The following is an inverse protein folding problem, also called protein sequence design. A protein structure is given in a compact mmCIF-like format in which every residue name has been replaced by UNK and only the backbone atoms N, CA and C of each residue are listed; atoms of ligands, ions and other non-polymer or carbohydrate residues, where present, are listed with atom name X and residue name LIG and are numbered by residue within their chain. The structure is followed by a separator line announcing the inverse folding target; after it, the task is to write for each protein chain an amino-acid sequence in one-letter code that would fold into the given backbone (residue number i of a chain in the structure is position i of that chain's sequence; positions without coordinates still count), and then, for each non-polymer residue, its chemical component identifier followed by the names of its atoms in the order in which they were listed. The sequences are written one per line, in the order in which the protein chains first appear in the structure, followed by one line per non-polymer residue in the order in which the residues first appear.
data_IF_098555804365
#
_entry.id   IF_098555804365
#
_cell.length_a   1.000
_cell.length_b   1.000
_cell.length_c   1.000
_cell.angle_alpha   90.00
_cell.angle_beta   90.00
_cell.angle_gamma   90.00
#
_symmetry.space_group_name_H-M   'P 1'
#
loop_
_entity.id
_entity.type
_entity.pdbx_description
1 polymer ?
#
# COMPACT_ATOMS: atom_id res chain seq x y z
N UNK A 1 -30.16 -23.01 -27.21
CA UNK A 1 -28.72 -23.34 -26.26
C UNK A 1 -28.96 -22.49 -25.01
N UNK A 2 -29.25 -23.24 -23.75
CA UNK A 2 -29.62 -22.19 -22.64
C UNK A 2 -28.45 -22.71 -21.53
N UNK A 3 -27.58 -21.49 -21.88
CA UNK A 3 -26.28 -21.79 -20.65
C UNK A 3 -25.72 -20.38 -20.94
N UNK A 4 -25.98 -19.24 -19.87
CA UNK A 4 -25.34 -18.01 -19.86
C UNK A 4 -24.52 -18.34 -18.27
N UNK A 5 -23.06 -18.49 -18.70
CA UNK A 5 -22.14 -18.61 -18.00
C UNK A 5 -22.07 -17.39 -17.43
N UNK A 6 -23.18 -17.26 -16.06
CA UNK A 6 -22.90 -15.43 -15.22
C UNK A 6 -22.43 -15.83 -14.24
N UNK A 7 -21.37 -14.85 -14.10
CA UNK A 7 -20.82 -14.76 -12.47
C UNK A 7 -22.15 -15.06 -11.34
N UNK A 8 -21.36 -15.64 -10.14
CA UNK A 8 -22.51 -16.07 -8.94
C UNK A 8 -23.31 -14.66 -8.70
N UNK A 9 -24.21 -14.28 -8.04
CA UNK A 9 -24.76 -12.94 -7.98
C UNK A 9 -23.55 -12.19 -6.90
N UNK A 10 -23.06 -12.88 -6.22
CA UNK A 10 -22.11 -11.93 -5.33
C UNK A 10 -20.79 -12.07 -5.61
N UNK A 11 -20.38 -11.83 -6.68
CA UNK A 11 -19.57 -11.56 -8.06
C UNK A 11 -18.64 -10.11 -7.35
N UNK A 12 -17.54 -9.87 -6.89
CA UNK A 12 -17.23 -8.41 -6.66
C UNK A 12 -16.25 -7.90 -7.76
N UNK A 13 -17.16 -6.92 -8.73
CA UNK A 13 -16.12 -5.97 -9.64
C UNK A 13 -15.62 -5.02 -8.74
N UNK A 14 -14.12 -4.90 -9.56
CA UNK A 14 -13.78 -3.32 -8.67
C UNK A 14 -12.77 -3.00 -9.70
N UNK A 15 -12.43 -2.11 -9.25
CA UNK A 15 -11.29 -1.40 -9.81
C UNK A 15 -9.85 -1.15 -9.05
N UNK A 16 -8.53 -0.82 -9.53
CA UNK A 16 -7.46 -1.14 -8.43
C UNK A 16 -6.50 0.07 -8.91
N UNK A 17 -6.11 0.56 -7.83
CA UNK A 17 -5.15 1.77 -8.11
C UNK A 17 -4.10 1.15 -6.77
N UNK A 18 -2.69 2.27 -6.89
CA UNK A 18 -1.91 2.28 -5.57
C UNK A 18 -1.53 3.56 -5.79
N UNK A 19 -1.44 3.95 -4.29
CA UNK A 19 -1.22 5.12 -3.62
C UNK A 19 -0.23 6.31 -4.83
N UNK A 20 0.71 5.29 -4.99
CA UNK A 20 2.18 6.19 -5.22
C UNK A 20 1.90 6.42 -6.62
N UNK A 21 1.18 5.44 -7.15
CA UNK A 21 0.73 5.86 -8.98
C UNK A 21 -0.05 6.80 -9.10
N UNK A 22 -0.94 6.93 -8.46
CA UNK A 22 -2.47 7.72 -8.73
C UNK A 22 -2.11 8.99 -7.72
N UNK A 23 -1.89 9.45 -6.47
CA UNK A 23 -1.75 10.13 -5.84
C UNK A 23 -1.44 11.43 -5.86
N UNK A 24 -0.01 11.85 -6.34
CA UNK A 24 0.70 12.77 -6.45
C UNK A 24 0.75 13.20 -5.10
N UNK A 25 1.02 14.63 -5.20
CA UNK A 25 1.33 15.34 -3.63
C UNK A 25 2.04 14.91 -2.69
N UNK A 26 3.48 14.76 -3.74
CA UNK A 26 4.51 14.22 -2.31
C UNK A 26 4.84 14.61 -1.26
N UNK A 27 4.76 16.33 -1.20
CA UNK A 27 5.02 16.90 -0.56
C UNK A 27 4.27 17.70 0.70
N UNK A 28 3.00 17.85 0.15
CA UNK A 28 1.76 18.39 0.62
C UNK A 28 1.03 17.54 2.12
N UNK A 29 0.99 18.20 3.16
CA UNK A 29 0.51 17.85 4.29
C UNK A 29 0.79 16.83 5.42
N UNK A 30 1.94 17.25 5.14
CA UNK A 30 3.35 16.60 6.08
C UNK A 30 3.89 15.21 5.55
N UNK A 31 3.27 14.70 4.40
CA UNK A 31 3.64 13.23 3.79
C UNK A 31 5.11 13.38 3.69
N UNK A 32 6.10 12.22 4.06
CA UNK A 32 7.19 11.56 4.32
C UNK A 32 7.51 11.18 3.45
N UNK A 33 8.99 11.00 3.11
CA UNK A 33 9.59 10.74 1.96
C UNK A 33 9.73 9.22 1.68
N UNK A 34 8.84 8.15 0.34
CA UNK A 34 8.78 7.20 0.46
C UNK A 34 10.54 6.97 -0.52
N UNK A 35 10.38 5.36 -0.49
CA UNK A 35 11.40 4.87 -1.41
C UNK A 35 11.41 5.41 -2.64
N UNK A 36 9.73 5.47 -3.45
CA UNK A 36 9.79 5.68 -4.47
C UNK A 36 10.13 6.99 -5.11
N UNK A 37 10.04 7.95 -3.77
CA UNK A 37 10.57 9.50 -4.46
C UNK A 37 11.79 9.50 -4.69
N UNK A 38 12.51 8.77 -4.17
CA UNK A 38 13.94 8.60 -4.20
C UNK A 38 14.11 8.50 -5.60
N UNK A 39 13.74 7.10 -5.87
CA UNK A 39 14.15 7.04 -7.29
C UNK A 39 13.53 7.43 -8.00
N UNK A 40 12.73 7.69 -8.29
CA UNK A 40 12.11 9.21 -9.28
C UNK A 40 12.57 10.14 -10.01
N UNK A 41 13.84 10.53 -8.85
CA UNK A 41 14.37 11.59 -8.79
C UNK A 41 15.72 11.07 -9.45
N UNK A 42 16.78 9.69 -9.72
CA UNK A 42 17.56 9.37 -9.89
C UNK A 42 17.36 9.18 -11.91
N UNK A 43 18.17 9.79 -12.27
CA UNK A 43 18.68 9.51 -13.97
C UNK A 43 18.30 8.21 -14.01
N UNK A 44 17.49 8.10 -15.81
CA UNK A 44 17.29 7.03 -15.64
C UNK A 44 16.79 5.99 -15.43
N UNK A 45 16.02 6.01 -14.28
CA UNK A 45 15.33 5.08 -13.36
C UNK A 45 14.37 5.09 -13.99
N UNK A 46 12.87 5.53 -14.64
CA UNK A 46 12.12 5.60 -15.18
C UNK A 46 12.81 5.75 -16.70
N UNK A 47 11.67 4.54 -17.52
CA UNK A 47 11.66 4.81 -19.01
C UNK A 47 11.67 6.28 -19.65
N UNK A 48 10.89 6.55 -19.70
CA UNK A 48 10.57 7.61 -20.22
C UNK A 48 10.74 9.27 -19.58
N UNK A 49 11.37 9.27 -18.69
CA UNK A 49 12.30 10.40 -17.65
C UNK A 49 11.09 11.19 -16.88
N UNK A 50 9.91 10.64 -17.26
CA UNK A 50 8.69 11.34 -16.65
C UNK A 50 9.30 12.28 -15.01
N UNK A 51 8.92 13.43 -14.69
CA UNK A 51 8.79 14.05 -13.79
C UNK A 51 8.78 13.37 -12.19
N UNK A 52 9.19 13.44 -11.04
CA UNK A 52 9.18 12.91 -10.05
C UNK A 52 7.47 12.88 -9.33
N UNK A 53 7.35 13.67 -9.64
CA UNK A 53 5.98 14.49 -8.71
C UNK A 53 4.89 14.07 -9.90
N UNK A 54 4.99 13.84 -11.45
CA UNK A 54 3.86 13.21 -12.30
C UNK A 54 2.89 11.81 -11.59
N UNK A 55 2.06 12.39 -11.51
CA UNK A 55 0.73 11.18 -11.40
C UNK A 55 -0.56 11.23 -11.65
N UNK A 56 -1.61 11.47 -11.16
CA UNK A 56 -2.83 11.28 -11.64
C UNK A 56 -3.49 12.68 -11.09
N UNK A 57 -2.87 13.07 -10.25
CA UNK A 57 -3.47 14.34 -8.91
C UNK A 57 -4.64 13.53 -7.96
N UNK A 58 -4.87 12.60 -7.50
CA UNK A 58 -6.05 11.33 -7.40
C UNK A 58 -6.12 12.48 -5.76
N UNK A 59 -4.86 12.74 -4.93
CA UNK A 59 -5.03 13.36 -4.01
C UNK A 59 -5.80 14.63 -3.93
N UNK A 60 -5.57 14.98 -4.76
CA UNK A 60 -6.38 16.48 -4.87
C UNK A 60 -8.17 16.64 -5.48
N UNK A 61 -8.20 15.58 -6.05
CA UNK A 61 -9.20 15.20 -7.05
C UNK A 61 -10.04 13.73 -6.94
N UNK A 62 -10.04 13.02 -5.89
CA UNK A 62 -10.55 11.83 -5.37
C UNK A 62 -11.98 12.08 -5.07
N UNK A 63 -12.37 12.86 -5.56
CA UNK A 63 -13.71 13.30 -5.50
C UNK A 63 -14.44 13.11 -6.74
N UNK A 64 -13.80 13.33 -7.78
CA UNK A 64 -13.84 13.15 -8.92
C UNK A 64 -13.74 12.02 -9.10
N UNK A 65 -12.80 11.13 -9.36
CA UNK A 65 -12.61 9.47 -9.43
C UNK A 65 -13.21 8.90 -8.66
N UNK A 66 -13.57 8.67 -7.96
CA UNK A 66 -15.45 8.19 -7.00
C UNK A 66 -16.21 8.34 -8.16
N UNK A 67 -16.96 9.37 -8.45
CA UNK A 67 -18.08 9.59 -9.37
C UNK A 67 -17.24 8.94 -10.84
N UNK A 68 -16.42 8.85 -11.35
CA UNK A 68 -15.44 8.25 -12.30
C UNK A 68 -15.74 6.71 -12.16
N UNK A 69 -15.76 6.28 -10.74
CA UNK A 69 -15.41 4.82 -10.55
C UNK A 69 -17.19 3.94 -10.53
N UNK A 70 -18.11 5.02 -9.81
CA UNK A 70 -19.74 5.07 -9.62
C UNK A 70 -20.20 5.11 -11.24
N UNK A 71 -19.89 5.73 -12.16
CA UNK A 71 -20.02 5.28 -13.63
C UNK A 71 -19.66 3.93 -14.12
N UNK A 72 -18.59 3.64 -13.96
CA UNK A 72 -17.94 1.87 -14.10
C UNK A 72 -18.83 0.74 -13.66
N UNK A 73 -19.99 1.34 -12.71
CA UNK A 73 -21.08 0.66 -12.28
C UNK A 73 -20.34 -0.87 -11.32
N UNK A 74 -18.80 -0.70 -11.11
CA UNK A 74 -18.78 -1.52 -9.95
C UNK A 74 -19.02 -1.35 -8.46
N UNK A 75 -19.12 -2.83 -7.77
CA UNK A 75 -19.20 -2.35 -6.70
C UNK A 75 -18.22 -2.43 -5.12
N UNK A 76 -17.38 -2.48 -5.64
CA UNK A 76 -16.06 -2.00 -4.69
C UNK A 76 -15.29 -1.44 -5.70
N UNK A 77 -13.82 -0.65 -4.69
CA UNK A 77 -12.86 0.18 -5.18
C UNK A 77 -11.64 -0.48 -4.30
N UNK A 78 -10.66 -0.83 -5.14
CA UNK A 78 -9.26 -1.65 -4.27
C UNK A 78 -8.47 -0.51 -4.64
N UNK A 79 -7.73 0.22 -2.88
CA UNK A 79 -6.74 1.32 -3.30
C UNK A 79 -5.58 1.12 -2.16
N UNK A 80 -4.57 1.40 -2.00
CA UNK A 80 -3.71 1.03 -1.30
C UNK A 80 -3.67 2.81 -0.36
N UNK A 81 -3.04 2.66 1.04
CA UNK A 81 -2.72 3.63 1.87
C UNK A 81 -1.67 4.24 1.52
N UNK A 82 -0.87 5.12 1.59
CA UNK A 82 0.33 5.37 1.42
C UNK A 82 1.01 5.84 2.98
N UNK A 83 1.71 4.68 3.14
CA UNK A 83 2.37 4.40 4.61
C UNK A 83 3.11 5.61 5.17
N UNK A 84 3.90 6.50 4.34
CA UNK A 84 4.48 7.61 4.36
C UNK A 84 3.43 8.94 4.79
N UNK A 85 2.19 8.85 3.97
CA UNK A 85 1.19 10.00 4.48
C UNK A 85 0.85 9.66 5.79
N UNK A 86 0.67 8.71 6.53
CA UNK A 86 -0.22 8.37 7.76
C UNK A 86 1.42 8.57 8.78
N UNK A 87 2.57 7.86 8.60
CA UNK A 87 3.50 7.78 9.51
C UNK A 87 4.99 8.58 8.65
N UNK A 88 4.91 9.72 8.68
CA UNK A 88 5.85 10.58 7.52
C UNK A 88 6.90 9.77 7.88
N UNK A 89 7.79 9.23 9.25
CA UNK A 89 9.43 8.73 9.30
C UNK A 89 8.57 7.23 9.16
N UNK A 90 7.77 6.74 9.29
CA UNK A 90 6.99 5.29 8.91
C UNK A 90 7.10 4.84 10.38
N UNK A 91 6.88 5.31 11.62
CA UNK A 91 7.02 4.89 12.76
C UNK A 91 6.16 5.78 13.47
N UNK A 92 4.89 5.25 15.06
CA UNK A 92 4.15 6.11 15.32
C UNK A 92 4.43 7.24 16.27
N UNK A 93 5.70 7.13 16.21
CA UNK A 93 6.12 8.92 17.04
C UNK A 93 6.06 9.97 16.18
N UNK A 94 5.45 9.95 14.95
CA UNK A 94 4.59 10.79 14.20
C UNK A 94 3.87 10.26 13.60
N UNK A 95 2.66 10.78 13.99
CA UNK A 95 1.29 10.79 13.66
C UNK A 95 0.46 11.83 12.31
N UNK A 96 0.36 11.46 11.36
CA UNK A 96 0.43 12.58 10.48
C UNK A 96 -1.42 12.58 10.52
N UNK A 97 -1.96 13.15 11.19
CA UNK A 97 -3.34 13.50 10.58
C UNK A 97 -3.92 14.09 9.94
N UNK A 98 -3.52 15.10 9.17
CA UNK A 98 -3.95 15.11 7.66
C UNK A 98 -3.94 13.95 6.87
N UNK A 99 -2.66 13.59 6.63
CA UNK A 99 -2.99 12.45 5.57
C UNK A 99 -3.89 11.31 6.30
N UNK A 100 -4.61 11.13 7.39
CA UNK A 100 -5.57 10.15 7.69
C UNK A 100 -6.77 10.93 7.89
N UNK A 101 -7.23 11.82 8.18
CA UNK A 101 -8.16 12.63 7.26
C UNK A 101 -8.63 12.72 5.84
N UNK A 102 -7.41 12.27 4.86
CA UNK A 102 -7.58 12.22 3.49
C UNK A 102 -8.27 10.87 3.11
N UNK A 103 -7.33 9.87 3.67
CA UNK A 103 -8.15 8.21 3.25
C UNK A 103 -9.39 8.49 4.29
N UNK A 104 -9.74 8.74 5.50
CA UNK A 104 -10.91 8.44 6.04
C UNK A 104 -11.92 9.35 5.06
N UNK A 105 -12.26 10.68 4.67
CA UNK A 105 -12.48 11.38 3.49
C UNK A 105 -13.02 10.31 1.98
N UNK A 106 -11.59 10.27 1.78
CA UNK A 106 -11.87 9.44 0.61
C UNK A 106 -12.94 7.87 0.66
N UNK A 107 -12.83 7.22 1.90
CA UNK A 107 -13.06 6.18 2.41
C UNK A 107 -14.95 6.41 2.40
N UNK A 108 -15.11 7.78 3.38
CA UNK A 108 -15.99 8.38 3.42
C UNK A 108 -17.09 8.26 1.96
N UNK A 109 -16.57 9.03 1.36
CA UNK A 109 -17.03 9.44 -0.52
C UNK A 109 -17.28 8.22 -1.21
N UNK A 110 -16.49 6.48 -0.99
CA UNK A 110 -17.25 5.90 -1.67
C UNK A 110 -18.39 4.81 -1.04
N UNK A 111 -18.48 5.01 0.43
CA UNK A 111 -19.63 4.66 0.68
C UNK A 111 -20.72 5.58 0.67
N UNK A 112 -20.62 6.96 0.06
CA UNK A 112 -21.35 7.63 0.44
C UNK A 112 -22.08 7.11 -1.43
N UNK A 113 -21.59 6.65 -2.27
CA UNK A 113 -21.79 6.34 -3.79
C UNK A 113 -22.12 5.24 -3.67
N UNK A 114 -22.05 4.34 -2.58
CA UNK A 114 -22.59 2.85 -2.94
C UNK A 114 -20.92 2.37 -3.47
N UNK A 115 -19.98 2.66 -3.33
CA UNK A 115 -18.78 1.88 -3.36
C UNK A 115 -18.13 1.04 -2.28
N UNK A 116 -17.94 -0.09 -2.27
CA UNK A 116 -17.22 -0.96 -0.41
C UNK A 116 -15.47 -0.64 -1.04
N UNK A 117 -14.95 0.02 0.17
CA UNK A 117 -13.79 -0.18 -0.01
C UNK A 117 -12.95 -1.35 0.32
N UNK A 118 -11.51 -1.47 -0.50
CA UNK A 118 -10.85 -2.87 -0.15
C UNK A 118 -9.50 -2.45 -0.40
N UNK A 119 -8.86 -2.00 1.41
CA UNK A 119 -7.62 -1.26 0.95
C UNK A 119 -6.61 -2.24 1.67
N UNK A 120 -5.52 -1.88 0.64
CA UNK A 120 -4.26 -2.17 0.58
C UNK A 120 -3.35 -1.82 1.43
N UNK A 121 -2.61 -2.13 3.01
CA UNK A 121 -1.96 -1.43 3.64
C UNK A 121 -0.46 -1.41 2.82
N UNK A 122 -0.14 -2.76 2.15
CA UNK A 122 1.54 -2.25 1.39
C UNK A 122 1.39 -2.26 0.03
N UNK A 123 1.82 -1.49 -0.78
CA UNK A 123 2.09 -1.74 -2.82
C UNK A 123 3.23 -0.63 -2.66
N UNK A 124 4.32 -1.28 -2.64
CA UNK A 124 5.86 -1.31 -2.86
C UNK A 124 6.20 0.29 -2.23
N UNK A 125 5.62 1.35 -1.75
CA UNK A 125 5.78 2.53 -1.17
C UNK A 125 6.59 2.49 0.65
N UNK A 126 7.78 2.46 0.66
CA UNK A 126 8.17 1.85 1.82
C UNK A 126 8.83 3.71 2.48
N UNK A 127 8.50 3.73 3.87
CA UNK A 127 9.02 4.71 4.35
C UNK A 127 11.31 4.68 4.12
N UNK A 128 11.38 5.81 3.36
CA UNK A 128 12.69 5.87 3.43
C UNK A 128 13.66 5.90 4.93
N UNK A 129 13.42 6.99 5.86
CA UNK A 129 13.84 6.70 7.32
C UNK A 129 14.31 5.03 7.76
N UNK A 130 13.31 4.30 7.16
CA UNK A 130 12.95 3.02 7.67
C UNK A 130 13.75 2.07 6.68
N UNK A 131 14.21 2.57 5.63
CA UNK A 131 14.56 1.42 4.35
C UNK A 131 16.58 2.08 4.70
N UNK A 132 16.57 3.20 5.38
CA UNK A 132 18.00 3.57 5.67
C UNK A 132 18.43 2.76 7.06
N UNK A 133 17.57 2.27 7.58
CA UNK A 133 17.87 1.38 8.54
C UNK A 133 17.53 -0.16 8.18
N UNK A 134 17.49 -0.81 7.12
CA UNK A 134 17.69 -1.95 6.60
C UNK A 134 16.41 -2.56 6.18
N UNK A 135 15.41 -1.12 5.99
CA UNK A 135 13.97 -1.86 5.63
C UNK A 135 13.73 -3.39 5.68
N UNK A 136 13.01 -4.03 4.95
CA UNK A 136 12.55 -5.37 4.75
C UNK A 136 13.96 -6.82 4.85
N UNK A 137 14.97 -6.17 5.64
CA UNK A 137 16.28 -6.92 5.36
C UNK A 137 16.24 -6.56 7.17
N UNK A 138 16.01 -5.94 7.98
CA UNK A 138 16.10 -5.72 9.23
C UNK A 138 14.62 -6.28 9.78
N UNK A 139 14.61 -7.38 11.03
CA UNK A 139 13.61 -7.98 11.35
C UNK A 139 12.84 -7.11 12.09
N UNK A 140 13.15 -5.89 12.42
CA UNK A 140 12.29 -4.59 13.25
C UNK A 140 11.22 -4.55 12.46
N UNK A 141 11.69 -4.36 10.70
CA UNK A 141 10.39 -4.14 9.85
C UNK A 141 8.98 -4.82 10.18
N UNK A 142 9.26 -6.06 10.34
CA UNK A 142 8.03 -6.70 11.55
C UNK A 142 6.75 -5.73 12.09
N UNK A 143 7.52 -5.32 13.56
CA UNK A 143 7.05 -4.29 14.18
C UNK A 143 6.85 -2.75 13.94
N UNK A 144 7.39 -2.33 13.03
CA UNK A 144 7.57 -0.98 12.19
C UNK A 144 5.53 -1.24 11.40
N UNK A 145 5.65 -2.31 10.61
CA UNK A 145 4.42 -2.88 9.54
C UNK A 145 3.59 -2.80 10.66
N UNK A 146 3.59 -3.79 11.67
CA UNK A 146 2.95 -4.13 12.70
C UNK A 146 2.01 -3.04 12.85
N UNK A 147 3.26 -1.66 13.66
CA UNK A 147 2.22 -0.73 14.64
C UNK A 147 1.74 0.03 13.05
N UNK A 148 1.97 0.20 11.88
CA UNK A 148 0.87 1.36 10.85
C UNK A 148 0.21 0.06 10.73
N UNK A 149 0.06 -0.86 10.39
CA UNK A 149 -1.58 -1.76 10.31
C UNK A 149 -2.46 -1.56 11.48
N UNK A 150 -2.17 -1.43 12.89
CA UNK A 150 -3.02 -1.26 13.94
C UNK A 150 -3.30 0.22 13.39
N UNK A 151 -2.34 1.14 13.52
CA UNK A 151 -2.85 2.57 13.36
C UNK A 151 -4.12 2.57 12.25
N UNK A 152 -3.70 2.38 11.33
CA UNK A 152 -4.59 1.98 10.24
C UNK A 152 -6.02 1.06 10.62
N UNK A 153 -6.36 -0.01 11.50
CA UNK A 153 -7.24 -0.79 11.70
C UNK A 153 -7.79 0.29 12.83
N UNK A 154 -7.47 0.94 13.47
CA UNK A 154 -7.95 1.97 14.38
C UNK A 154 -8.53 3.13 14.34
N UNK A 155 -8.18 3.40 12.74
CA UNK A 155 -8.48 4.68 12.14
C UNK A 155 -9.47 4.43 11.38
N UNK A 156 -9.63 3.44 10.64
CA UNK A 156 -10.50 3.11 9.08
C UNK A 156 -10.97 2.19 9.34
N UNK A 157 -11.10 1.12 10.69
CA UNK A 157 -11.69 -0.27 11.13
C UNK A 157 -12.87 0.16 10.69
N UNK A 158 -13.51 1.19 11.73
CA UNK A 158 -14.98 1.35 11.70
C UNK A 158 -16.00 1.10 9.93
N UNK A 159 -14.80 2.05 9.18
CA UNK A 159 -15.24 1.90 7.72
C UNK A 159 -15.02 0.82 6.65
N UNK A 160 -14.18 0.08 7.23
CA UNK A 160 -12.84 -0.55 5.93
C UNK A 160 -13.21 -2.08 6.89
N UNK A 161 -14.07 -2.81 5.58
CA UNK A 161 -14.16 -4.72 5.74
C UNK A 161 -13.50 -5.43 5.10
N UNK A 162 -12.25 -5.34 3.85
CA UNK A 162 -11.87 -5.68 3.72
C UNK A 162 -10.54 -5.27 3.03
N UNK A 163 -9.63 -6.30 3.99
CA UNK A 163 -8.00 -5.81 4.06
C UNK A 163 -7.32 -6.46 3.77
N UNK A 164 -6.48 -6.04 2.63
CA UNK A 164 -5.19 -6.35 2.06
C UNK A 164 -3.85 -6.66 2.67
N UNK A 165 -3.04 -6.96 3.09
CA UNK A 165 -1.68 -6.49 3.97
C UNK A 165 -0.56 -6.42 3.08
N UNK A 166 -0.40 -7.13 2.13
CA UNK A 166 0.58 -7.05 0.77
C UNK A 166 -0.34 -6.75 -0.59
N UNK A 167 0.48 -5.97 -1.57
CA UNK A 167 0.25 -6.37 -2.79
C UNK A 167 1.67 -7.19 -3.31
N UNK A 168 1.12 -8.86 -3.69
CA UNK A 168 2.67 -8.94 -4.65
C UNK A 168 3.97 -9.30 -3.67
N UNK A 169 3.74 -9.79 -2.88
CA UNK A 169 5.15 -10.05 -1.72
C UNK A 169 6.21 -11.04 -2.95
N UNK A 170 6.11 -11.77 -3.52
CA UNK A 170 7.45 -11.77 -4.33
C UNK A 170 7.80 -11.10 -5.26
N UNK A 171 7.04 -10.49 -6.07
CA UNK A 171 7.73 -8.85 -6.82
C UNK A 171 8.11 -8.28 -5.96
N UNK A 172 7.51 -7.85 -4.51
CA UNK A 172 8.53 -6.74 -3.70
C UNK A 172 9.80 -7.23 -3.03
N UNK A 173 9.24 -8.28 -2.59
CA UNK A 173 10.70 -9.04 -2.07
C UNK A 173 11.69 -9.08 -2.81
N UNK A 174 11.80 -9.47 -4.32
CA UNK A 174 12.52 -9.08 -5.07
C UNK A 174 12.91 -7.95 -5.55
N UNK A 175 12.40 -6.86 -6.20
CA UNK A 175 12.44 -5.17 -6.49
C UNK A 175 13.05 -4.75 -5.04
N UNK A 176 12.77 -5.40 -4.07
CA UNK A 176 13.20 -4.48 -2.67
C UNK A 176 14.95 -4.57 -2.80
N UNK A 177 14.64 -5.91 -2.68
CA UNK A 177 16.81 -5.97 -2.23
C UNK A 177 17.61 -6.72 -3.30
N UNK A 178 17.53 -6.69 -4.29
CA UNK A 178 18.27 -7.27 -5.67
C UNK A 178 18.57 -5.92 -6.90
N UNK A 179 19.68 -5.89 -7.35
CA UNK A 179 20.15 -5.59 -8.47
C UNK A 179 20.71 -6.07 -9.64
N UNK A 180 20.33 -6.33 -10.26
CA UNK A 180 20.64 -6.87 -12.07
C UNK A 180 21.72 -6.06 -12.48
N UNK A 181 23.10 -6.84 -12.56
CA UNK A 181 24.06 -5.93 -14.09
C UNK A 181 23.36 -6.08 -14.95
N UNK A 182 23.09 -4.70 -15.22
CA UNK A 182 22.58 -4.11 -17.23
C UNK A 182 21.45 -3.98 -17.40
N UNK A 183 20.24 -3.95 -16.16
CA UNK A 183 19.04 -4.19 -16.19
C UNK A 183 18.70 -2.55 -15.52
N UNK A 184 17.83 -1.77 -16.27
CA UNK A 184 17.04 -0.72 -15.38
C UNK A 184 16.45 -1.65 -14.28
N UNK A 185 16.96 -0.79 -12.84
CA UNK A 185 16.47 -1.24 -11.62
C UNK A 185 15.04 -0.99 -11.51
N UNK A 186 14.50 -2.49 -10.79
CA UNK A 186 12.86 -2.34 -10.51
C UNK A 186 12.10 -1.78 -9.21
N UNK A 187 13.19 -1.83 -8.22
CA UNK A 187 12.83 -0.76 -6.85
C UNK A 187 14.24 -0.96 -6.31
N UNK A 188 13.90 0.45 -5.17
CA UNK A 188 15.59 0.54 -4.45
C UNK A 188 16.24 -0.16 -3.68
N UNK A 189 15.30 -1.46 -3.19
CA UNK A 189 16.09 -1.41 -1.12
C UNK A 189 17.33 -2.54 -1.39
N UNK A 190 17.54 -2.26 -2.26
CA UNK A 190 19.38 -2.27 -2.39
C UNK A 190 20.17 -1.83 -1.08
N UNK A 191 20.67 -2.42 -0.35
CA UNK A 191 21.11 -2.46 0.67
C UNK A 191 22.85 -3.16 0.49
N UNK A 192 23.28 -2.75 -0.23
CA UNK A 192 25.02 -3.01 -0.91
C UNK A 192 25.56 -3.93 0.42
N UNK A 193 25.21 -4.97 0.21
CA UNK A 193 25.78 -6.03 0.98
C UNK A 193 26.23 -7.05 -0.08
N UNK A 194 27.65 -7.34 0.16
CA UNK A 194 28.60 -8.55 -0.69
C UNK A 194 28.08 -9.84 -0.06
N UNK A 195 27.06 -10.32 0.47
CA UNK A 195 26.41 -11.62 0.83
C UNK A 195 26.05 -12.58 -0.66
N UNK A 196 26.20 -13.34 -0.66
CA UNK A 196 25.76 -14.41 -1.62
C UNK A 196 24.41 -13.94 -2.56
N UNK A 197 24.68 -13.38 -3.45
CA UNK A 197 23.40 -12.47 -4.11
C UNK A 197 21.91 -13.04 -4.26
N UNK A 198 21.73 -14.54 -4.15
CA UNK A 198 20.95 -15.22 -4.02
C UNK A 198 19.31 -15.56 -3.26
N UNK A 199 20.47 -15.07 -1.43
CA UNK A 199 19.72 -15.36 -0.38
C UNK A 199 18.77 -14.19 0.22
N UNK A 200 18.91 -12.87 -0.40
CA UNK A 200 18.76 -11.63 0.14
C UNK A 200 17.10 -11.46 -0.24
N UNK A 201 16.83 -11.85 -0.91
CA UNK A 201 15.34 -11.67 -1.47
C UNK A 201 14.01 -12.82 -0.83
N UNK A 202 15.03 -14.22 -0.65
CA UNK A 202 14.57 -14.87 0.38
C UNK A 202 14.11 -14.40 1.94
N UNK A 203 15.12 -13.67 2.24
CA UNK A 203 15.25 -12.67 4.30
C UNK A 203 14.09 -11.62 3.80
N UNK A 204 14.22 -10.98 3.13
CA UNK A 204 13.12 -9.92 2.59
C UNK A 204 11.50 -10.67 2.93
N UNK A 205 11.17 -11.47 1.58
CA UNK A 205 9.83 -12.54 1.79
C UNK A 205 9.80 -12.98 3.31
N UNK A 206 10.55 -13.43 3.81
CA UNK A 206 10.41 -14.30 4.98
C UNK A 206 9.56 -13.01 5.98
N UNK A 207 10.00 -12.24 6.03
CA UNK A 207 10.11 -10.45 7.36
C UNK A 207 8.55 -10.16 6.36
N UNK A 208 8.79 -10.15 5.38
CA UNK A 208 7.39 -9.54 4.94
C UNK A 208 5.80 -11.17 5.33
N UNK A 209 5.75 -11.85 4.79
CA UNK A 209 5.69 -13.36 5.68
C UNK A 209 5.43 -13.12 7.12
N UNK A 210 6.00 -13.13 7.64
CA UNK A 210 5.87 -12.84 9.51
C UNK A 210 5.06 -11.73 9.34
N UNK A 211 5.59 -10.10 8.74
CA UNK A 211 4.59 -9.18 9.15
C UNK A 211 3.39 -9.42 9.17
N UNK A 212 3.14 -9.99 7.64
CA UNK A 212 1.52 -10.54 7.26
C UNK A 212 1.01 -11.40 8.15
N UNK A 213 1.52 -12.42 9.00
CA UNK A 213 1.34 -13.05 9.96
C UNK A 213 0.44 -12.49 11.20
N UNK A 214 1.36 -11.31 11.50
CA UNK A 214 1.24 -10.79 12.88
C UNK A 214 0.36 -9.42 13.03
N UNK A 215 0.15 -9.31 11.67
CA UNK A 215 -1.03 -7.45 11.63
C UNK A 215 -2.35 -8.66 11.22
N UNK A 216 -2.20 -10.09 10.28
CA UNK A 216 -3.52 -11.04 10.83
C UNK A 216 -3.66 -11.57 11.94
N UNK A 217 -3.14 -12.04 12.69
CA UNK A 217 -3.26 -12.51 14.10
C UNK A 217 -3.76 -10.90 15.08
N UNK A 218 -3.64 -9.93 15.16
CA UNK A 218 -3.81 -8.56 15.53
C UNK A 218 -4.80 -8.48 15.00
N UNK A 219 -5.50 -8.16 13.96
CA UNK A 219 -6.64 -7.85 13.65
C UNK A 219 -7.61 -8.76 13.82
N UNK A 220 -7.17 -10.02 13.94
CA UNK A 220 -8.07 -11.44 13.97
C UNK A 220 -8.74 -10.96 15.62
N UNK A 221 -7.26 -11.13 16.48
CA UNK A 221 -7.75 -11.11 17.78
C UNK A 221 -8.18 -9.65 18.59
N UNK A 222 -7.71 -8.49 17.98
CA UNK A 222 -8.47 -6.95 18.80
C UNK A 222 -9.77 -6.74 17.81
N UNK A 223 -9.33 -6.82 16.20
CA UNK A 223 -9.93 -5.66 15.85
C UNK A 223 -12.03 -6.15 14.96
N UNK A 224 -11.44 -7.45 14.08
CA UNK A 224 -12.76 -8.13 13.25
C UNK A 224 -13.87 -8.36 14.37
N UNK A 225 -13.89 -8.82 15.56
CA UNK A 225 -15.37 -8.95 16.59
C UNK A 225 -16.14 -7.26 16.68
N UNK A 226 -15.08 -6.45 16.92
CA UNK A 226 -15.43 -4.97 16.55
C UNK A 226 -16.03 -4.26 15.46
N UNK A 227 -15.51 -4.46 14.14
CA UNK A 227 -15.18 -4.18 12.97
C UNK A 227 -16.28 -4.66 11.88
N UNK A 228 -16.62 -5.76 12.55
CA UNK A 228 -17.75 -6.55 11.52
C UNK A 228 -16.89 -7.21 10.00
N UNK A 229 -15.57 -6.99 10.17
CA UNK A 229 -14.89 -7.22 8.89
C UNK A 229 -15.43 -8.28 8.59
N UNK A 230 -15.08 -8.64 7.50
CA UNK A 230 -15.08 -10.08 6.48
C UNK A 230 -13.95 -11.35 7.00
N UNK A 231 -14.27 -12.28 5.95
CA UNK A 231 -13.31 -12.94 6.36
C UNK A 231 -12.05 -13.07 5.51
N UNK A 232 -11.96 -11.52 4.53
CA UNK A 232 -11.28 -11.66 3.57
C UNK A 232 -10.02 -10.78 4.40
N UNK A 233 -8.73 -11.42 4.75
CA UNK A 233 -7.58 -10.40 5.41
C UNK A 233 -6.73 -11.33 4.97
N UNK A 234 -6.54 -10.60 3.74
CA UNK A 234 -5.66 -11.27 2.41
C UNK A 234 -3.89 -10.51 2.52
#
# INVERSE_FOLDING_TARGET
MNGSSSFPPNFIWATATAAYQVEGANDKDGRGVSTWDVIRKQPGRIADNSPPTQSCDAYDHYKKDVQLIKELNVSHYRFSICWTRILPNGTTSNINEKGIFFYRSLIEELKANGIEPIVVLFHADYPFELYQRGGWLNKECIQWYLDFCRLCFERFGDLVKYWISFNEIPMHAWCAVTKFEGQPHHSPDTIEHSCPKRRIPYVAAHNMLLAHARAYRTYEKDFKKTQNGEKNFQ
#
